data_IF_027243124473
#
_entry.id   IF_027243124473
#
_cell.length_a   1.000
_cell.length_b   1.000
_cell.length_c   1.000
_cell.angle_alpha   90.00
_cell.angle_beta   90.00
_cell.angle_gamma   90.00
#
_symmetry.space_group_name_H-M   'P 1'
#
loop_
_entity.id
_entity.type
_entity.pdbx_description
1 polymer ?
#
# COMPACT_ATOMS: atom_id res chain seq x y z
N UNK A 1 11.87 6.98 23.38
CA UNK A 1 12.74 7.87 22.17
C UNK A 1 11.47 7.52 21.34
N UNK A 2 10.47 8.37 20.93
CA UNK A 2 9.32 8.27 20.35
C UNK A 2 9.55 9.10 18.60
N UNK A 3 10.63 9.40 18.00
CA UNK A 3 10.61 10.51 16.96
C UNK A 3 10.83 9.58 15.65
N UNK A 4 9.98 10.01 14.85
CA UNK A 4 10.13 9.25 13.37
C UNK A 4 9.74 7.79 13.39
N UNK A 5 10.57 7.23 12.52
CA UNK A 5 10.17 5.78 12.49
C UNK A 5 10.73 4.93 13.68
N UNK A 6 10.45 5.71 15.07
CA UNK A 6 10.95 4.60 16.15
C UNK A 6 9.62 4.02 16.68
N UNK A 7 8.43 3.48 15.77
CA UNK A 7 7.43 2.80 15.97
C UNK A 7 7.82 1.01 16.18
N UNK A 8 6.39 0.21 16.12
CA UNK A 8 6.30 -0.88 16.24
C UNK A 8 7.53 -1.64 15.31
N UNK A 9 8.70 -2.83 15.28
CA UNK A 9 9.12 -3.28 14.28
C UNK A 9 7.89 -4.04 13.44
N UNK A 10 7.21 -4.39 13.45
CA UNK A 10 6.01 -5.17 12.61
C UNK A 10 5.04 -4.04 11.72
N UNK A 11 5.30 -2.84 12.17
CA UNK A 11 4.65 -1.53 11.38
C UNK A 11 5.53 -0.36 10.67
N UNK A 12 6.74 -0.58 11.19
CA UNK A 12 7.55 0.28 10.17
C UNK A 12 7.95 0.19 9.15
N UNK A 13 7.68 -1.08 8.42
CA UNK A 13 7.76 -0.89 6.80
C UNK A 13 6.50 -0.82 6.29
N UNK A 14 5.46 -0.56 6.96
CA UNK A 14 3.75 -0.63 6.28
C UNK A 14 3.94 0.75 5.97
N UNK A 15 4.23 1.68 6.28
CA UNK A 15 4.33 3.43 5.22
C UNK A 15 5.07 3.29 4.32
N UNK A 16 6.33 2.71 4.09
CA UNK A 16 7.37 2.58 2.96
C UNK A 16 6.42 1.69 1.82
N UNK A 17 6.30 0.12 2.31
CA UNK A 17 5.37 -0.55 1.30
C UNK A 17 4.08 0.10 0.82
N UNK A 18 3.52 1.05 1.66
CA UNK A 18 2.28 1.22 0.89
C UNK A 18 2.38 2.54 -0.03
N UNK A 19 3.66 3.28 -0.26
CA UNK A 19 3.78 4.04 -0.87
C UNK A 19 4.31 3.16 -2.32
N UNK A 20 4.99 2.17 -2.25
CA UNK A 20 5.68 1.66 -3.14
C UNK A 20 4.46 0.73 -4.17
N UNK A 21 2.90 1.27 -3.98
CA UNK A 21 1.85 1.40 -4.97
C UNK A 21 1.95 2.73 -6.01
N UNK A 22 2.41 3.62 -5.37
CA UNK A 22 2.37 4.42 -6.49
C UNK A 22 3.49 4.25 -8.30
N UNK A 23 4.45 3.51 -7.67
CA UNK A 23 5.42 2.87 -9.11
C UNK A 23 4.39 2.18 -10.06
N UNK A 24 3.10 1.69 -9.59
CA UNK A 24 2.93 0.85 -10.24
C UNK A 24 1.11 1.50 -10.66
N UNK A 25 0.81 2.91 -10.47
CA UNK A 25 -0.40 3.67 -10.89
C UNK A 25 0.27 4.18 -12.62
N UNK A 26 -0.32 4.79 -13.10
CA UNK A 26 -0.19 5.38 -14.67
C UNK A 26 -0.14 6.55 -14.39
N UNK A 27 -1.08 7.63 -13.44
CA UNK A 27 -0.73 8.96 -13.21
C UNK A 27 0.65 9.37 -12.82
N UNK A 28 1.21 8.50 -11.36
CA UNK A 28 2.48 8.54 -10.64
C UNK A 28 3.67 8.68 -12.20
N UNK A 29 3.36 7.12 -12.74
CA UNK A 29 4.55 6.94 -13.50
C UNK A 29 4.89 7.64 -14.54
N UNK A 30 3.43 8.43 -14.89
CA UNK A 30 3.91 9.60 -15.98
C UNK A 30 4.55 10.62 -15.02
N UNK A 31 4.15 11.18 -14.37
CA UNK A 31 4.88 12.52 -13.83
C UNK A 31 6.52 11.76 -13.26
N UNK A 32 7.02 10.65 -12.97
CA UNK A 32 8.26 10.35 -12.90
C UNK A 32 9.01 10.01 -14.05
N UNK A 33 8.53 9.69 -15.10
CA UNK A 33 8.83 9.61 -16.40
C UNK A 33 9.09 10.41 -17.11
N UNK A 34 10.23 10.32 -17.88
CA UNK A 34 10.89 11.33 -19.36
C UNK A 34 11.70 10.45 -20.03
N UNK A 35 12.03 10.41 -21.41
CA UNK A 35 13.10 10.05 -22.35
C UNK A 35 14.24 10.96 -21.88
N UNK A 36 14.86 10.16 -21.57
CA UNK A 36 16.38 10.99 -21.58
C UNK A 36 16.82 11.64 -22.03
N UNK A 37 16.63 11.24 -23.52
CA UNK A 37 17.44 12.11 -24.87
C UNK A 37 16.07 12.67 -25.69
N UNK A 38 14.60 12.69 -25.87
CA UNK A 38 13.97 13.02 -26.35
C UNK A 38 12.89 13.77 -25.65
N UNK A 39 13.16 13.81 -24.23
CA UNK A 39 12.07 14.46 -23.49
C UNK A 39 10.69 13.75 -23.36
N UNK A 40 10.19 13.04 -24.46
CA UNK A 40 8.89 12.60 -24.12
C UNK A 40 8.30 11.67 -23.41
N UNK A 41 7.41 11.58 -23.35
CA UNK A 41 6.42 11.13 -22.19
C UNK A 41 6.24 9.38 -22.53
N UNK A 42 6.13 8.46 -21.57
CA UNK A 42 6.15 7.04 -21.85
C UNK A 42 5.12 6.43 -22.27
N UNK A 43 5.13 5.85 -23.90
CA UNK A 43 4.64 4.88 -24.92
C UNK A 43 3.05 4.80 -23.90
N UNK A 44 1.72 5.15 -24.32
CA UNK A 44 0.35 4.13 -23.70
C UNK A 44 0.73 2.71 -23.85
N UNK A 45 1.17 2.02 -25.13
CA UNK A 45 1.49 0.39 -24.80
C UNK A 45 2.65 0.25 -23.89
N UNK A 46 3.39 1.00 -23.64
CA UNK A 46 4.22 0.37 -22.61
C UNK A 46 4.34 0.51 -21.35
N UNK A 47 3.30 1.65 -21.00
CA UNK A 47 3.10 1.70 -19.66
C UNK A 47 1.44 0.96 -19.14
N UNK A 48 0.66 0.74 -20.21
CA UNK A 48 -0.18 -0.63 -19.84
C UNK A 48 0.28 -2.08 -19.48
N UNK A 49 1.64 -2.36 -20.50
CA UNK A 49 2.28 -3.39 -20.22
C UNK A 49 3.35 -3.24 -19.04
N UNK A 50 3.87 -2.38 -18.58
CA UNK A 50 4.27 -2.27 -16.92
C UNK A 50 3.63 -2.44 -15.90
N UNK A 51 2.54 -2.19 -16.31
CA UNK A 51 0.79 -1.90 -15.28
C UNK A 51 0.91 -3.55 -14.83
N UNK A 52 -0.01 -4.24 -16.09
CA UNK A 52 -0.14 -5.12 -16.35
C UNK A 52 1.31 -6.48 -16.17
N UNK A 53 2.46 -5.79 -15.95
CA UNK A 53 3.23 -7.18 -15.43
C UNK A 53 3.07 -6.77 -14.32
N UNK A 54 2.98 -5.97 -13.60
CA UNK A 54 3.05 -6.11 -12.04
C UNK A 54 1.37 -7.13 -11.63
N UNK A 55 0.23 -6.40 -11.60
CA UNK A 55 -1.20 -6.79 -11.65
C UNK A 55 -0.97 -8.63 -12.29
N UNK A 56 -0.41 -8.53 -13.20
CA UNK A 56 0.05 -10.20 -13.95
C UNK A 56 0.82 -10.81 -13.00
N UNK A 57 2.34 -10.43 -12.42
CA UNK A 57 2.97 -11.07 -11.31
C UNK A 57 1.88 -11.29 -9.98
N UNK A 58 1.18 -10.83 -9.83
CA UNK A 58 0.30 -11.15 -8.93
C UNK A 58 -0.34 -12.73 -9.28
N UNK A 59 -0.96 -12.33 -10.46
CA UNK A 59 -1.17 -13.98 -11.25
C UNK A 59 -0.67 -14.85 -11.85
N UNK A 60 0.97 -14.56 -12.01
CA UNK A 60 1.56 -15.59 -12.89
C UNK A 60 2.70 -16.13 -11.72
N UNK A 61 2.70 -15.53 -10.83
CA UNK A 61 3.56 -16.42 -9.57
C UNK A 61 2.23 -17.29 -8.92
N UNK A 62 1.86 -18.03 -9.80
CA UNK A 62 0.23 -18.94 -9.36
C UNK A 62 0.38 -19.58 -8.03
N UNK A 63 1.82 -19.94 -7.50
CA UNK A 63 1.84 -20.11 -6.40
C UNK A 63 2.58 -20.00 -5.42
N UNK A 64 2.42 -17.91 -5.37
CA UNK A 64 2.90 -17.16 -4.26
C UNK A 64 4.35 -17.27 -3.88
N UNK A 65 5.39 -18.12 -4.35
CA UNK A 65 6.73 -18.58 -4.60
C UNK A 65 7.40 -17.29 -3.57
N UNK A 66 6.89 -16.33 -4.15
CA UNK A 66 7.71 -15.21 -3.17
C UNK A 66 7.08 -14.82 -2.06
N UNK A 67 5.90 -15.08 -1.95
CA UNK A 67 5.41 -14.88 -0.24
C UNK A 67 5.86 -16.00 0.08
N UNK A 68 5.38 -17.01 -0.32
CA UNK A 68 6.15 -18.36 0.27
C UNK A 68 7.69 -18.64 0.76
N UNK A 69 8.50 -17.71 0.02
CA UNK A 69 9.73 -17.73 0.45
C UNK A 69 9.92 -16.51 1.60
N UNK A 70 8.81 -15.62 1.58
CA UNK A 70 8.78 -14.81 2.70
C UNK A 70 8.57 -15.49 3.87
N UNK A 71 7.40 -16.20 4.18
CA UNK A 71 6.66 -16.91 5.01
C UNK A 71 7.65 -18.03 5.87
N UNK A 72 8.51 -18.93 4.60
CA UNK A 72 9.98 -19.80 4.91
C UNK A 72 10.90 -18.91 5.87
N UNK A 73 11.26 -17.73 5.68
CA UNK A 73 12.53 -16.93 6.18
C UNK A 73 11.71 -16.66 7.57
N UNK A 74 10.36 -16.17 7.58
CA UNK A 74 9.66 -15.80 8.74
C UNK A 74 9.63 -16.97 9.47
N UNK A 75 8.90 -17.94 9.47
CA UNK A 75 9.23 -19.37 9.89
C UNK A 75 10.38 -19.99 10.71
N UNK A 76 11.75 -19.74 9.85
CA UNK A 76 12.81 -20.17 10.13
C UNK A 76 13.31 -19.23 11.34
N UNK A 77 13.21 -17.95 11.01
CA UNK A 77 13.47 -16.82 11.91
C UNK A 77 12.75 -17.33 13.29
N UNK A 78 11.29 -17.65 13.77
CA UNK A 78 10.36 -17.82 14.50
C UNK A 78 11.44 -19.09 15.47
N UNK A 79 11.04 -20.28 14.38
CA UNK A 79 11.87 -21.48 14.96
C UNK A 79 13.17 -21.34 15.64
N UNK A 80 13.96 -20.71 15.13
CA UNK A 80 15.66 -20.20 15.61
C UNK A 80 15.65 -19.49 16.85
N UNK A 81 14.20 -18.43 17.15
CA UNK A 81 14.19 -17.83 18.47
C UNK A 81 13.52 -18.45 19.50
N UNK A 82 12.82 -19.13 19.77
CA UNK A 82 11.76 -20.75 20.02
C UNK A 82 12.38 -22.30 20.68
N UNK A 83 12.98 -22.59 19.63
CA UNK A 83 13.44 -23.61 20.10
C UNK A 83 14.88 -23.80 20.02
N UNK A 84 15.30 -24.76 21.63
CA UNK A 84 16.33 -25.07 21.90
C UNK A 84 17.65 -25.57 20.71
N UNK A 85 17.02 -26.20 20.36
CA UNK A 85 17.81 -27.34 19.61
C UNK A 85 17.83 -27.44 17.85
N UNK A 86 17.53 -26.78 17.67
CA UNK A 86 16.88 -26.20 15.94
C UNK A 86 18.19 -26.20 14.90
N UNK A 87 19.08 -27.29 14.30
CA UNK A 87 20.12 -27.03 13.55
C UNK A 87 19.45 -25.81 12.28
N UNK A 88 19.88 -24.81 11.92
CA UNK A 88 19.44 -23.80 11.34
C UNK A 88 19.20 -24.49 9.56
N UNK A 89 20.21 -24.93 9.16
CA UNK A 89 20.38 -25.38 7.94
C UNK A 89 19.49 -26.88 7.37
N UNK A 90 18.96 -27.46 8.62
CA UNK A 90 18.49 -28.54 8.69
C UNK A 90 16.80 -28.28 8.69
N UNK A 91 16.59 -27.07 9.19
CA UNK A 91 15.23 -26.48 9.81
C UNK A 91 14.87 -25.25 8.66
N UNK A 92 15.87 -24.99 7.69
CA UNK A 92 15.46 -24.00 6.40
C UNK A 92 15.24 -25.19 5.29
N UNK A 93 16.40 -26.27 5.13
CA UNK A 93 15.88 -27.07 4.39
C UNK A 93 14.61 -27.73 4.04
N UNK A 94 13.86 -27.89 5.49
CA UNK A 94 12.54 -28.71 5.94
C UNK A 94 11.45 -27.39 5.31
N UNK A 95 11.67 -26.12 6.35
CA UNK A 95 10.61 -25.22 5.39
C UNK A 95 10.47 -25.14 3.84
N UNK A 96 12.04 -25.01 3.60
CA UNK A 96 11.90 -25.13 1.68
C UNK A 96 11.33 -26.28 0.87
N UNK A 97 11.08 -27.15 1.36
CA UNK A 97 10.05 -28.11 1.23
C UNK A 97 8.55 -28.74 1.62
N UNK A 98 8.31 -28.36 2.41
CA UNK A 98 7.08 -27.96 3.19
C UNK A 98 6.03 -26.81 2.22
N UNK A 99 6.65 -25.50 2.64
CA UNK A 99 5.90 -24.58 1.98
C UNK A 99 6.20 -24.08 0.84
N UNK A 100 8.24 -23.96 0.52
CA UNK A 100 8.08 -23.58 -0.83
C UNK A 100 7.95 -24.37 -1.84
N UNK A 101 8.06 -25.80 -1.70
CA UNK A 101 8.11 -26.45 -2.84
C UNK A 101 9.51 -26.59 -3.86
N UNK A 102 10.26 -26.10 -3.69
CA UNK A 102 11.90 -25.97 -3.70
C UNK A 102 12.81 -26.56 -2.55
N UNK A 103 13.64 -27.41 -3.34
CA UNK A 103 14.29 -28.10 -2.01
C UNK A 103 15.56 -26.92 -2.11
N UNK A 104 16.09 -26.56 -0.64
CA UNK A 104 17.54 -26.14 -0.39
C UNK A 104 18.45 -26.98 -1.28
N UNK A 105 19.65 -26.40 -1.47
CA UNK A 105 21.02 -26.86 -1.93
C UNK A 105 21.64 -28.07 -1.08
N UNK A 106 21.55 -29.04 -1.63
CA UNK A 106 22.65 -29.78 -0.49
C UNK A 106 24.02 -28.68 -0.02
N UNK A 107 24.72 -28.79 0.94
CA UNK A 107 25.31 -28.17 1.50
C UNK A 107 25.90 -26.62 1.76
N UNK A 108 24.71 -25.88 1.48
CA UNK A 108 24.50 -24.89 1.87
C UNK A 108 23.93 -24.28 3.11
N UNK A 109 23.85 -23.49 3.70
CA UNK A 109 23.92 -22.82 4.55
C UNK A 109 23.18 -21.41 4.48
N UNK A 110 22.37 -21.29 4.01
CA UNK A 110 21.31 -20.13 3.74
C UNK A 110 21.35 -19.41 5.37
N UNK A 111 20.79 -19.64 6.40
CA UNK A 111 20.71 -19.20 7.45
C UNK A 111 21.71 -18.48 7.77
N UNK A 112 23.07 -19.19 7.84
CA UNK A 112 24.50 -18.40 8.17
C UNK A 112 24.50 -17.14 7.25
N UNK A 113 24.22 -16.86 6.56
CA UNK A 113 23.78 -15.51 5.11
C UNK A 113 22.96 -14.71 6.00
N UNK A 114 22.23 -15.16 6.76
CA UNK A 114 20.76 -14.32 6.85
C UNK A 114 21.29 -13.01 7.69
N UNK A 115 21.22 -12.52 7.42
CA UNK A 115 22.06 -10.61 8.51
C UNK A 115 21.16 -10.38 8.84
N UNK A 116 19.74 -10.86 8.88
CA UNK A 116 18.65 -10.18 9.67
C UNK A 116 18.73 -10.96 11.28
N UNK A 117 19.02 -12.13 11.15
CA UNK A 117 18.99 -12.33 12.33
C UNK A 117 20.32 -12.19 13.42
N UNK A 118 20.75 -10.97 13.33
CA UNK A 118 21.91 -10.33 13.68
C UNK A 118 21.77 -9.15 13.37
N UNK A 119 20.54 -8.16 12.13
CA UNK A 119 20.49 -6.86 12.32
C UNK A 119 19.42 -6.12 13.05
N UNK A 120 19.05 -6.65 14.22
CA UNK A 120 18.33 -5.94 15.07
C UNK A 120 16.49 -6.35 14.45
N UNK A 121 16.20 -7.51 13.60
CA UNK A 121 15.09 -7.82 13.12
C UNK A 121 15.03 -9.85 13.42
N UNK A 122 15.87 -10.20 14.85
CA UNK A 122 15.65 -11.25 15.32
C UNK A 122 14.30 -11.36 15.89
N UNK A 123 14.06 -12.84 15.62
CA UNK A 123 12.26 -12.58 15.83
C UNK A 123 11.54 -11.67 15.24
N UNK A 124 11.58 -10.58 14.39
CA UNK A 124 11.02 -9.84 14.00
C UNK A 124 10.64 -10.06 12.61
N UNK A 125 11.01 -11.24 11.46
CA UNK A 125 11.32 -11.14 9.93
C UNK A 125 10.03 -11.54 9.35
N UNK A 126 8.58 -11.76 10.25
CA UNK A 126 7.59 -11.64 10.09
C UNK A 126 7.08 -10.36 9.72
N UNK A 127 7.65 -9.25 10.84
CA UNK A 127 6.56 -8.00 9.91
C UNK A 127 6.71 -7.73 8.66
N UNK A 128 8.03 -7.88 7.97
CA UNK A 128 7.77 -7.53 6.65
C UNK A 128 6.41 -7.64 6.29
N UNK A 129 6.25 -9.02 5.25
CA UNK A 129 5.10 -10.08 5.40
C UNK A 129 3.49 -9.04 6.20
N UNK A 130 3.69 -8.84 7.51
CA UNK A 130 2.30 -8.38 8.39
C UNK A 130 2.33 -7.03 8.03
N UNK A 131 3.51 -5.59 7.89
CA UNK A 131 3.57 -4.59 7.06
C UNK A 131 3.07 -4.82 6.04
N UNK A 132 3.22 -5.51 4.98
CA UNK A 132 2.73 -5.64 3.56
C UNK A 132 1.48 -5.46 3.57
N UNK A 133 0.82 -6.65 4.27
CA UNK A 133 -0.62 -6.94 4.31
C UNK A 133 -1.88 -5.67 4.88
N UNK A 134 -0.73 -4.76 6.07
CA UNK A 134 -1.36 -3.52 6.12
C UNK A 134 -1.45 -2.15 5.71
N UNK A 135 -0.16 -2.35 4.61
CA UNK A 135 0.03 -1.21 3.85
C UNK A 135 -0.69 -1.38 2.55
N UNK A 136 -1.08 -2.60 1.80
CA UNK A 136 -2.25 -2.96 1.19
C UNK A 136 -4.02 -2.24 1.74
N UNK A 137 -3.88 -2.35 2.74
CA UNK A 137 -5.40 -1.87 3.46
C UNK A 137 -5.88 -0.88 3.32
N UNK A 138 -4.12 -0.33 3.77
CA UNK A 138 -4.22 1.26 3.87
C UNK A 138 -4.12 1.71 2.80
N UNK A 139 -3.62 1.57 1.38
CA UNK A 139 -3.52 1.48 -0.05
C UNK A 139 -4.57 1.76 -0.67
N UNK A 140 -5.64 0.58 -0.56
CA UNK A 140 -6.82 -0.27 -0.91
C UNK A 140 -8.35 0.38 -0.30
N UNK A 141 -8.33 0.89 0.62
CA UNK A 141 -9.20 1.60 1.32
C UNK A 141 -9.33 2.94 0.87
N UNK A 142 -8.13 3.65 1.55
CA UNK A 142 -7.77 5.01 1.45
C UNK A 142 -7.92 5.59 0.07
N UNK A 143 -6.77 4.89 -0.40
CA UNK A 143 -6.17 6.10 -1.62
C UNK A 143 -6.69 5.64 -2.96
N UNK A 144 -6.98 4.13 -3.18
CA UNK A 144 -7.25 3.68 -4.10
C UNK A 144 -8.65 4.16 -4.76
N UNK A 145 -9.65 4.64 -3.32
CA UNK A 145 -11.02 4.67 -3.30
C UNK A 145 -11.23 6.25 -3.15
N UNK A 146 -10.50 7.23 -2.99
CA UNK A 146 -10.18 8.65 -2.87
C UNK A 146 -9.90 9.15 -4.15
N UNK A 147 -8.54 8.79 -4.86
CA UNK A 147 -8.10 8.55 -6.00
C UNK A 147 -6.37 9.10 -4.87
N UNK A 148 -5.40 8.60 -6.10
CA UNK A 148 -4.21 8.04 -5.48
C UNK A 148 -3.50 9.26 -5.51
N UNK A 149 -3.26 10.54 -6.07
CA UNK A 149 -2.66 11.84 -6.15
C UNK A 149 -3.99 12.85 -5.68
N UNK A 150 -5.02 12.55 -5.41
CA UNK A 150 -6.40 13.04 -5.09
C UNK A 150 -6.69 14.59 -5.50
N UNK A 151 -6.93 14.89 -6.63
CA UNK A 151 -7.66 15.98 -7.43
C UNK A 151 -9.02 15.80 -8.26
N UNK A 152 -10.13 15.23 -6.95
CA UNK A 152 -11.25 15.63 -7.66
C UNK A 152 -11.88 16.38 -7.09
N UNK A 153 -12.02 17.35 -7.75
CA UNK A 153 -13.18 19.01 -6.93
C UNK A 153 -14.48 17.75 -5.98
N UNK A 154 -14.79 17.89 -5.24
CA UNK A 154 -15.80 16.93 -4.80
C UNK A 154 -16.65 17.65 -4.94
N UNK A 155 -17.55 16.33 -5.96
CA UNK A 155 -19.16 16.74 -6.75
C UNK A 155 -19.57 15.61 -6.09
N UNK A 156 -19.89 16.01 -4.57
CA UNK A 156 -21.23 14.99 -4.22
C UNK A 156 -22.37 15.66 -4.16
N UNK A 157 -23.47 15.32 -4.63
CA UNK A 157 -24.77 15.19 -4.36
C UNK A 157 -25.48 14.21 -3.64
N UNK A 158 -25.91 14.83 -2.18
CA UNK A 158 -26.41 14.33 -0.86
C UNK A 158 -25.97 14.90 0.09
N UNK A 159 -25.86 15.83 1.22
CA UNK A 159 -26.84 15.90 2.36
C UNK A 159 -27.00 17.61 2.49
N UNK A 160 -27.90 17.98 2.43
CA UNK A 160 -28.69 19.06 2.68
C UNK A 160 -30.05 19.02 3.03
N UNK A 161 -30.29 18.11 4.02
CA UNK A 161 -31.37 18.11 4.82
C UNK A 161 -31.34 19.33 6.10
N UNK A 162 -32.44 20.33 5.39
CA UNK A 162 -33.16 21.51 6.11
C UNK A 162 -32.44 22.20 6.96
N UNK A 163 -32.82 23.58 5.46
CA UNK A 163 -33.17 24.97 6.55
C UNK A 163 -33.60 25.56 4.99
N UNK A 164 -34.48 26.35 5.14
CA UNK A 164 -35.14 27.07 3.98
C UNK A 164 -34.75 28.81 4.52
N UNK A 165 -35.33 29.55 3.11
CA UNK A 165 -34.33 30.65 2.96
C UNK A 165 -34.26 31.88 3.17
N UNK A 166 -33.28 32.76 3.16
CA UNK A 166 -33.58 34.07 2.87
C UNK A 166 -32.19 34.78 2.29
N UNK A 167 -32.29 35.05 0.72
CA UNK A 167 -31.51 35.86 0.09
C UNK A 167 -32.34 35.86 -1.51
N UNK A 168 -33.05 36.76 -1.96
CA UNK A 168 -32.91 38.15 -2.70
C UNK A 168 -32.29 37.92 -3.46
N UNK A 169 -33.18 37.85 -4.91
CA UNK A 169 -33.20 38.31 -6.36
C UNK A 169 -31.88 39.04 -6.85
N UNK A 170 -31.79 38.61 -7.68
CA UNK A 170 -31.45 39.58 -9.15
C UNK A 170 -31.47 39.05 -10.26
N UNK A 171 -31.78 39.46 -11.01
CA UNK A 171 -32.06 39.14 -12.50
C UNK A 171 -31.41 38.90 -13.72
N UNK A 172 -32.09 38.03 -14.68
CA UNK A 172 -31.75 37.38 -15.96
C UNK A 172 -31.38 38.64 -17.14
N UNK A 173 -29.92 38.54 -16.59
CA UNK A 173 -29.69 39.38 -18.30
C UNK A 173 -28.06 39.37 -17.96
N UNK A 174 -27.01 38.65 -18.60
CA UNK A 174 -25.77 38.40 -20.13
C UNK A 174 -25.43 37.55 -20.08
N UNK A 175 -25.24 37.55 -21.99
CA UNK A 175 -25.44 36.92 -22.82
C UNK A 175 -23.87 36.01 -23.14
N UNK A 176 -23.85 35.05 -23.90
CA UNK A 176 -23.03 34.15 -24.45
C UNK A 176 -21.45 34.83 -24.71
N UNK A 177 -20.61 33.71 -24.40
CA UNK A 177 -19.29 33.70 -25.48
C UNK A 177 -17.70 34.76 -24.91
N UNK A 178 -17.27 33.62 -23.72
CA UNK A 178 -15.91 33.78 -24.08
C UNK A 178 -15.11 33.11 -23.63
N UNK A 179 -14.64 31.86 -23.99
CA UNK A 179 -13.59 30.85 -23.74
C UNK A 179 -12.89 31.39 -23.40
N UNK A 180 -12.39 31.77 -22.15
CA UNK A 180 -10.69 32.20 -21.76
C UNK A 180 -10.31 31.32 -20.13
N UNK A 181 -9.99 30.30 -20.40
CA UNK A 181 -9.18 29.31 -19.03
C UNK A 181 -8.05 30.46 -18.77
N UNK A 182 -8.75 30.95 -17.38
CA UNK A 182 -7.96 31.60 -16.31
C UNK A 182 -7.09 30.13 -15.00
N UNK A 183 -6.28 29.61 -14.89
CA UNK A 183 -6.37 29.31 -13.75
C UNK A 183 -7.04 29.74 -12.44
N UNK A 184 -8.15 28.96 -12.08
CA UNK A 184 -8.79 30.13 -10.79
C UNK A 184 -8.06 29.30 -9.93
N UNK A 185 -7.31 30.03 -8.90
CA UNK A 185 -7.16 29.38 -7.87
C UNK A 185 -8.64 29.27 -6.56
N UNK A 186 -9.18 28.20 -7.20
CA UNK A 186 -10.16 27.87 -5.97
C UNK A 186 -9.96 27.67 -4.90
N UNK A 187 -10.38 28.54 -3.71
CA UNK A 187 -10.24 28.87 -2.15
C UNK A 187 -10.97 27.66 -1.83
N UNK A 188 -9.88 26.84 -1.61
CA UNK A 188 -9.32 25.47 -0.71
C UNK A 188 -10.88 25.94 0.39
N UNK A 189 -12.41 25.16 0.70
CA UNK A 189 -12.38 25.23 1.89
C UNK A 189 -12.17 24.79 3.01
N UNK A 190 -12.18 25.46 4.06
CA UNK A 190 -11.48 25.05 5.21
C UNK A 190 -12.35 23.80 5.58
N UNK A 191 -11.82 22.56 5.02
CA UNK A 191 -12.33 21.30 5.92
C UNK A 191 -12.06 19.87 4.50
N UNK A 192 -11.99 20.37 3.17
CA UNK A 192 -11.49 19.40 2.78
C UNK A 192 -9.96 18.62 2.31
N UNK A 193 -10.02 17.82 3.86
CA UNK A 193 -8.86 16.87 4.22
C UNK A 193 -8.77 15.91 2.65
N UNK A 194 -7.11 16.22 2.07
CA UNK A 194 -7.21 15.19 1.47
C UNK A 194 -6.29 14.12 1.54
N UNK A 195 -7.09 12.49 1.24
CA UNK A 195 -6.60 11.09 1.99
C UNK A 195 -4.70 11.20 2.15
N UNK A 196 -3.82 11.79 1.06
CA UNK A 196 -2.73 12.25 2.06
C UNK A 196 -2.13 13.45 2.92
N UNK A 197 -2.84 13.93 3.70
CA UNK A 197 -2.92 15.34 4.59
C UNK A 197 -3.45 14.24 6.04
N UNK A 198 -4.60 13.28 5.61
CA UNK A 198 -4.80 12.09 6.50
C UNK A 198 -3.69 11.28 6.90
N UNK A 199 -3.41 10.98 6.34
CA UNK A 199 -2.48 9.53 6.03
C UNK A 199 -0.79 10.45 7.12
N UNK A 200 -0.47 11.03 6.30
CA UNK A 200 0.49 12.24 7.17
C UNK A 200 -0.39 12.38 8.86
N UNK A 201 -1.77 13.33 9.11
CA UNK A 201 -1.07 13.10 10.14
C UNK A 201 -2.28 11.76 11.23
N UNK A 202 -2.59 11.12 10.66
CA UNK A 202 -2.90 9.65 11.48
C UNK A 202 -1.43 8.71 11.62
N UNK A 203 -0.59 8.73 10.28
CA UNK A 203 0.26 7.56 10.33
C UNK A 203 1.64 8.48 10.65
N UNK A 204 1.88 9.41 9.57
CA UNK A 204 3.22 9.64 10.09
C UNK A 204 3.47 10.67 11.44
N UNK A 205 3.11 11.37 11.63
CA UNK A 205 2.59 12.32 12.43
C UNK A 205 3.14 12.16 14.30
N UNK A 206 2.49 11.27 14.31
CA UNK A 206 2.43 10.19 16.01
C UNK A 206 4.09 9.89 15.72
N UNK A 207 4.78 9.49 15.05
CA UNK A 207 6.10 8.65 14.78
C UNK A 207 5.10 8.01 16.23
N UNK A 208 6.48 7.30 17.24
CA UNK A 208 6.00 6.27 18.09
C UNK A 208 5.15 6.89 19.33
N UNK A 209 4.82 7.78 19.02
CA UNK A 209 3.92 8.32 20.54
C UNK A 209 2.41 7.47 20.53
N UNK A 210 2.12 6.66 19.63
CA UNK A 210 0.70 6.06 19.29
C UNK A 210 0.94 4.78 18.88
N UNK A 211 0.37 3.72 19.52
CA UNK A 211 0.38 2.42 19.34
C UNK A 211 -0.30 2.33 17.73
N UNK A 212 0.68 1.93 16.94
CA UNK A 212 0.12 1.14 15.63
C UNK A 212 -1.00 0.96 15.44
N UNK A 213 -2.06 0.19 15.73
CA UNK A 213 -3.03 -0.65 16.21
C UNK A 213 -3.95 0.57 15.96
N UNK A 214 -3.52 1.59 16.67
CA UNK A 214 -4.96 3.02 17.22
C UNK A 214 -4.46 3.91 16.03
N UNK A 215 -3.24 4.22 15.21
CA UNK A 215 -3.32 4.86 14.38
C UNK A 215 -4.03 4.07 13.25
N UNK A 216 -4.09 2.90 12.61
CA UNK A 216 -4.42 1.99 11.55
C UNK A 216 -5.72 2.19 11.65
N UNK A 217 -6.53 1.89 12.74
CA UNK A 217 -7.84 2.19 13.65
C UNK A 217 -8.66 3.23 12.98
N UNK A 218 -7.59 4.60 13.19
CA UNK A 218 -7.72 5.89 13.05
C UNK A 218 -7.69 6.11 11.18
N UNK A 219 -6.68 5.66 11.00
CA UNK A 219 -6.53 6.19 9.20
C UNK A 219 -8.02 5.05 8.34
N UNK A 220 -8.29 3.99 9.06
CA UNK A 220 -8.88 2.92 8.55
C UNK A 220 -10.33 3.13 8.66
N UNK A 221 -11.07 3.72 10.32
CA UNK A 221 -12.16 3.78 10.63
C UNK A 221 -12.70 2.48 11.27
N UNK A 222 -11.77 1.22 10.92
CA UNK A 222 -12.02 0.48 11.34
C UNK A 222 -10.03 -0.71 11.30
N UNK A 223 -10.25 -1.56 11.99
CA UNK A 223 -9.49 -2.31 12.12
C UNK A 223 -8.93 -2.78 10.96
N UNK A 224 -7.62 -3.27 10.81
CA UNK A 224 -6.94 -3.78 9.61
C UNK A 224 -7.65 -5.28 9.48
N UNK A 225 -6.99 -5.29 8.04
CA UNK A 225 -7.86 -7.06 7.51
C UNK A 225 -6.84 -7.60 6.40
N UNK A 226 -6.35 -8.77 6.56
CA UNK A 226 -5.76 -9.01 5.25
C UNK A 226 -6.42 -8.64 3.44
N UNK A 227 -7.82 -8.79 3.39
CA UNK A 227 -8.78 -9.00 2.27
C UNK A 227 -8.06 -8.16 1.01
N UNK A 228 -7.56 -6.71 1.20
CA UNK A 228 -7.03 -5.96 0.40
C UNK A 228 -5.62 -6.43 -0.33
N UNK A 229 -5.06 -7.32 0.58
CA UNK A 229 -3.61 -7.94 0.03
C UNK A 229 -4.17 -9.15 -0.50
N UNK A 230 -4.96 -10.50 -0.15
CA UNK A 230 -5.27 -11.49 -0.99
C UNK A 230 -5.76 -10.84 -2.53
N UNK A 231 -6.71 -10.21 -2.39
CA UNK A 231 -7.40 -8.98 -3.56
C UNK A 231 -6.04 -9.24 -4.39
N UNK A 232 -5.19 -8.45 -3.91
CA UNK A 232 -4.16 -7.66 -4.71
C UNK A 232 -3.46 -9.03 -5.49
N UNK A 233 -3.24 -10.31 -4.77
CA UNK A 233 -2.81 -11.52 -4.91
C UNK A 233 -3.37 -12.35 -6.40
N UNK A 234 -5.10 -12.04 -6.49
CA UNK A 234 -5.91 -12.59 -7.17
C UNK A 234 -6.34 -13.53 -6.32
N UNK A 235 -6.76 -13.95 -4.80
CA UNK A 235 -7.25 -15.13 -4.08
C UNK A 235 -8.37 -14.30 -3.79
N UNK A 236 -9.43 -15.23 -3.31
CA UNK A 236 -11.10 -15.07 -2.93
C UNK A 236 -11.01 -14.77 -1.83
N UNK A 237 -12.11 -13.70 -1.59
CA UNK A 237 -12.08 -13.08 -0.04
C UNK A 237 -13.67 -13.46 0.39
N UNK A 238 -14.05 -14.70 0.70
CA UNK A 238 -16.01 -14.11 1.53
C UNK A 238 -16.44 -13.92 0.14
N UNK A 239 -16.50 -15.71 -0.63
CA UNK A 239 -17.89 -16.05 -1.63
C UNK A 239 -17.87 -15.05 -2.79
N UNK A 240 -17.47 -13.59 -3.32
CA UNK A 240 -17.42 -12.92 -3.89
C UNK A 240 -16.67 -13.07 -5.11
N UNK A 241 -16.84 -13.45 -6.22
CA UNK A 241 -16.40 -13.60 -7.81
C UNK A 241 -15.63 -12.72 -8.01
N UNK A 242 -14.29 -12.97 -8.09
CA UNK A 242 -13.05 -12.17 -8.99
C UNK A 242 -13.93 -10.92 -10.21
N UNK A 243 -13.65 -9.89 -10.31
CA UNK A 243 -14.29 -9.02 -11.17
C UNK A 243 -13.45 -8.70 -12.17
N UNK A 244 -13.38 -9.64 -13.12
CA UNK A 244 -12.77 -9.46 -14.23
C UNK A 244 -11.73 -8.61 -14.55
N UNK A 245 -10.67 -7.73 -15.27
CA UNK A 245 -10.30 -7.28 -16.21
C UNK A 245 -11.50 -6.34 -17.10
#
# INVERSE_FOLDING_TARGET
MFSGTHVERDFVEAPSQMLENWVWEEEPLLRMSRHYHTGGAMPQALLEKLICLWCRDATRDPGGLFNLRQIVLAKLDQALHTQTDADPAEEYARLCRDILGVPATPGTNMPATFGHLAGGYDAQYYGYLWSEVYSMDMFHTRFKQEGVLNSKAISSPLCLSACSPAWEQLPESVTRDRWILTPGLLPLLPGARSVGMDYRSCILRPGGSEDASAMLKRFLGRDPKQDAFLLSKGLQVGGCEPQAC
#
